data_IF_378283864117
#
_entry.id   IF_378283864117
#
_cell.length_a   1.000
_cell.length_b   1.000
_cell.length_c   1.000
_cell.angle_alpha   90.00
_cell.angle_beta   90.00
_cell.angle_gamma   90.00
#
_symmetry.space_group_name_H-M   'P 1'
#
loop_
_entity.id
_entity.type
_entity.pdbx_description
1 polymer ?
#
# COMPACT_ATOMS: atom_id res chain seq x y z
N UNK A 1 9.71 -0.63 20.17
CA UNK A 1 8.17 -0.50 19.32
C UNK A 1 7.91 -1.24 18.26
N UNK A 2 7.25 -2.11 18.70
CA UNK A 2 6.85 -2.99 17.46
C UNK A 2 6.34 -2.50 16.52
N UNK A 3 7.10 -3.25 15.11
CA UNK A 3 7.09 -2.28 13.84
C UNK A 3 6.17 -2.97 13.37
N UNK A 4 4.96 -2.30 13.06
CA UNK A 4 3.82 -2.48 12.23
C UNK A 4 4.10 -3.27 10.85
N UNK A 5 3.67 -4.52 10.53
CA UNK A 5 3.74 -4.68 9.22
C UNK A 5 2.98 -4.43 8.20
N UNK A 6 3.36 -3.96 6.72
CA UNK A 6 2.92 -3.47 5.67
C UNK A 6 1.74 -3.30 5.27
N UNK A 7 1.52 -4.77 5.50
CA UNK A 7 -0.28 -5.18 5.04
C UNK A 7 -0.93 -3.84 6.45
N UNK A 8 -0.95 -3.86 8.13
CA UNK A 8 -1.18 -3.19 8.85
C UNK A 8 -1.06 -1.72 8.27
N UNK A 9 -0.25 -1.17 8.11
CA UNK A 9 0.19 -0.05 7.58
C UNK A 9 -0.55 0.41 6.30
N UNK A 10 -1.09 -0.26 5.23
CA UNK A 10 -1.41 0.15 3.93
C UNK A 10 -2.95 0.25 4.59
N UNK A 11 -3.65 -1.12 5.64
CA UNK A 11 -4.53 -1.11 5.96
C UNK A 11 -5.35 0.33 6.61
N UNK A 12 -4.18 0.83 7.81
CA UNK A 12 -4.17 1.83 8.21
C UNK A 12 -4.36 3.43 7.52
N UNK A 13 -4.06 3.76 6.13
CA UNK A 13 -3.91 4.77 5.01
C UNK A 13 -5.65 4.49 4.70
N UNK A 14 -5.11 3.15 4.14
CA UNK A 14 -6.95 3.06 3.17
C UNK A 14 -8.12 3.17 4.12
N UNK A 15 -8.34 2.79 5.49
CA UNK A 15 -8.98 3.22 6.40
C UNK A 15 -9.12 4.90 6.86
N UNK A 16 -7.98 5.51 6.71
CA UNK A 16 -7.69 7.16 7.38
C UNK A 16 -8.55 7.38 5.63
N UNK A 17 -8.35 7.14 4.78
CA UNK A 17 -8.61 8.34 3.84
C UNK A 17 -10.46 7.43 3.72
N UNK A 18 -11.13 6.75 3.82
CA UNK A 18 -12.05 6.17 3.98
C UNK A 18 -12.92 7.10 5.10
N UNK A 19 -12.25 6.55 6.30
CA UNK A 19 -12.85 7.99 7.48
C UNK A 19 -13.07 9.59 7.10
N UNK A 20 -11.46 9.85 6.47
CA UNK A 20 -11.77 11.48 6.10
C UNK A 20 -13.00 11.44 4.82
N UNK A 21 -13.14 10.77 4.71
CA UNK A 21 -14.17 10.73 3.26
C UNK A 21 -15.84 10.72 4.08
N UNK A 22 -16.27 9.77 5.08
CA UNK A 22 -16.99 9.79 5.48
C UNK A 22 -17.08 11.41 6.43
N UNK A 23 -16.17 11.33 6.91
CA UNK A 23 -16.20 12.82 7.91
C UNK A 23 -16.76 13.92 6.99
N UNK A 24 -16.10 14.04 5.87
CA UNK A 24 -16.33 15.42 5.24
C UNK A 24 -17.52 15.24 4.29
N UNK A 25 -17.94 14.32 3.90
CA UNK A 25 -19.34 14.22 3.34
C UNK A 25 -20.14 14.13 4.23
N UNK A 26 -19.95 13.17 5.53
CA UNK A 26 -21.54 14.26 7.08
C UNK A 26 -20.90 15.62 6.94
N UNK A 27 -20.18 16.33 7.36
CA UNK A 27 -20.17 18.13 7.59
C UNK A 27 -21.07 18.29 6.80
N UNK A 28 -20.51 17.86 5.28
CA UNK A 28 -21.03 18.64 4.34
C UNK A 28 -22.74 18.34 4.08
N UNK A 29 -23.25 16.67 4.52
CA UNK A 29 -24.42 16.92 4.20
C UNK A 29 -25.33 17.50 5.69
N UNK A 30 -24.78 18.11 6.70
CA UNK A 30 -24.90 18.77 7.99
C UNK A 30 -25.33 19.99 7.82
N UNK A 31 -24.01 21.04 7.01
CA UNK A 31 -23.85 22.07 5.94
C UNK A 31 -25.29 22.53 5.26
N UNK A 32 -25.65 21.18 4.23
CA UNK A 32 -26.74 21.50 3.60
C UNK A 32 -28.06 21.72 4.22
N UNK A 33 -28.10 20.95 5.52
CA UNK A 33 -29.14 20.64 5.94
C UNK A 33 -29.62 21.91 7.14
N UNK A 34 -28.39 22.25 7.72
CA UNK A 34 -28.65 23.53 7.96
C UNK A 34 -28.68 25.03 7.22
N UNK A 35 -28.63 25.13 6.14
CA UNK A 35 -28.35 26.37 5.15
C UNK A 35 -29.88 25.70 4.66
N UNK A 36 -30.68 24.84 4.66
CA UNK A 36 -32.11 24.73 4.09
C UNK A 36 -33.27 24.62 4.88
N UNK A 37 -32.82 24.69 6.40
CA UNK A 37 -33.34 24.98 7.47
C UNK A 37 -33.91 26.71 7.26
N UNK A 38 -32.51 27.78 7.11
CA UNK A 38 -32.31 28.85 7.83
C UNK A 38 -33.21 29.23 6.05
N UNK A 39 -32.99 28.75 4.91
CA UNK A 39 -33.75 29.35 4.10
C UNK A 39 -35.51 29.19 3.84
N UNK A 40 -35.74 28.11 4.51
CA UNK A 40 -37.20 27.88 4.80
C UNK A 40 -37.71 28.76 6.25
N UNK A 41 -36.49 28.93 7.04
CA UNK A 41 -37.93 30.01 8.03
C UNK A 41 -37.58 31.67 7.46
N UNK A 42 -36.25 31.67 6.52
CA UNK A 42 -36.58 33.01 5.58
C UNK A 42 -37.40 33.43 4.31
N UNK A 43 -38.38 31.83 4.19
CA UNK A 43 -39.32 31.89 3.29
C UNK A 43 -40.55 31.83 4.06
N UNK A 44 -40.81 30.82 4.54
CA UNK A 44 -41.95 30.38 5.10
C UNK A 44 -42.55 31.33 6.34
N UNK A 45 -41.60 32.08 7.29
CA UNK A 45 -41.55 32.74 8.32
C UNK A 45 -41.64 33.67 7.78
N UNK A 46 -40.92 34.40 7.24
CA UNK A 46 -40.29 35.76 6.91
C UNK A 46 -40.89 36.59 5.41
N UNK A 47 -40.41 35.98 4.84
CA UNK A 47 -40.99 36.63 3.15
C UNK A 47 -42.81 36.36 2.87
N UNK A 48 -43.11 35.32 3.42
CA UNK A 48 -44.83 35.40 3.43
C UNK A 48 -45.39 36.27 4.07
N UNK A 49 -44.98 36.75 5.59
CA UNK A 49 -45.10 37.52 6.69
C UNK A 49 -44.92 38.73 5.98
N UNK A 50 -44.35 39.39 5.35
CA UNK A 50 -44.53 40.50 4.57
C UNK A 50 -44.77 40.79 3.41
N UNK A 51 -44.93 39.47 2.88
CA UNK A 51 -45.81 39.89 1.60
C UNK A 51 -47.84 40.05 2.09
N UNK A 52 -47.80 38.70 2.87
CA UNK A 52 -48.97 39.43 3.88
C UNK A 52 -49.34 40.90 4.34
N UNK A 53 -48.43 41.59 5.03
CA UNK A 53 -48.57 42.81 5.49
C UNK A 53 -48.78 43.51 3.89
N UNK A 54 -48.11 43.68 3.31
CA UNK A 54 -48.22 44.12 1.52
C UNK A 54 -49.12 44.10 1.03
N UNK A 55 -49.62 43.64 1.66
CA UNK A 55 -51.12 43.14 0.80
C UNK A 55 -51.81 43.86 1.39
N UNK A 56 -52.26 43.01 2.42
CA UNK A 56 -52.93 43.84 3.74
C UNK A 56 -52.70 45.64 3.30
N UNK A 57 -51.88 46.31 3.46
CA UNK A 57 -51.90 47.91 3.04
C UNK A 57 -52.20 48.21 1.61
N UNK A 58 -52.06 47.39 0.90
CA UNK A 58 -52.34 47.47 -0.79
C UNK A 58 -54.31 47.44 -0.70
N UNK A 59 -55.07 46.28 0.13
CA UNK A 59 -56.29 46.58 0.20
C UNK A 59 -56.88 47.32 1.43
N UNK A 60 -56.29 47.79 2.06
CA UNK A 60 -56.52 49.03 2.80
C UNK A 60 -56.81 49.88 2.10
N UNK A 61 -55.49 50.31 1.42
CA UNK A 61 -55.39 51.27 0.50
C UNK A 61 -56.52 51.62 -0.99
N UNK A 62 -56.85 50.61 -1.26
CA UNK A 62 -57.72 50.55 -2.39
C UNK A 62 -59.16 50.48 -1.85
N UNK A 63 -59.35 49.76 -1.04
CA UNK A 63 -60.68 49.74 -0.49
C UNK A 63 -60.77 51.17 0.19
N UNK A 64 -60.49 51.79 0.50
CA UNK A 64 -60.32 53.46 0.94
C UNK A 64 -60.34 54.53 -0.17
N UNK A 65 -59.65 53.82 -1.36
CA UNK A 65 -60.03 55.05 -2.72
C UNK A 65 -61.01 54.72 -2.71
N UNK A 66 -61.96 53.29 -3.15
CA UNK A 66 -63.05 53.15 -3.52
C UNK A 66 -64.35 53.71 -2.83
N UNK A 67 -64.09 53.52 -1.51
CA UNK A 67 -65.55 54.24 -0.81
C UNK A 67 -65.28 55.64 -0.83
N UNK A 68 -63.66 56.73 -0.45
CA UNK A 68 -64.36 57.74 -0.86
C UNK A 68 -64.68 58.46 -2.29
N UNK A 69 -64.02 57.86 -3.20
CA UNK A 69 -64.35 57.95 -4.56
C UNK A 69 -66.13 57.40 -4.84
N UNK A 70 -66.52 56.82 -3.87
CA UNK A 70 -68.34 56.18 -4.12
C UNK A 70 -68.87 57.07 -3.61
N UNK A 71 -68.29 57.93 -2.12
CA UNK A 71 -68.59 59.27 -1.65
C UNK A 71 -69.25 60.36 -2.65
N UNK A 72 -67.99 60.14 -3.21
CA UNK A 72 -68.05 61.55 -4.42
C UNK A 72 -68.95 61.49 -5.31
N UNK A 73 -69.16 60.43 -6.01
CA UNK A 73 -70.00 59.96 -7.11
C UNK A 73 -70.74 58.48 -7.01
N UNK A 74 -72.02 58.86 -6.39
CA UNK A 74 -72.68 58.19 -5.93
C UNK A 74 -73.86 57.45 -7.01
N UNK A 75 -73.34 56.44 -8.20
CA UNK A 75 -73.56 56.01 -8.91
C UNK A 75 -74.62 54.64 -8.04
N UNK A 76 -75.48 54.29 -8.48
CA UNK A 76 -76.57 52.87 -7.93
C UNK A 76 -75.07 51.78 -8.46
N UNK A 77 -74.56 51.66 -9.40
CA UNK A 77 -73.64 50.69 -10.08
C UNK A 77 -72.09 50.50 -9.58
N UNK A 78 -71.86 51.76 -9.19
CA UNK A 78 -70.22 52.01 -8.00
C UNK A 78 -70.89 51.93 -6.67
N UNK A 79 -72.06 52.07 -6.11
CA UNK A 79 -71.99 51.91 -4.65
C UNK A 79 -72.35 50.19 -4.63
N UNK A 80 -73.12 49.83 -5.20
CA UNK A 80 -73.13 47.83 -5.14
C UNK A 80 -71.65 47.31 -5.64
N UNK A 81 -70.94 47.63 -6.71
CA UNK A 81 -69.40 47.20 -6.95
C UNK A 81 -68.56 47.71 -5.71
N UNK A 82 -68.45 48.69 -5.26
CA UNK A 82 -67.73 49.32 -4.46
C UNK A 82 -68.03 48.35 -2.45
N UNK A 83 -69.16 48.11 -2.26
CA UNK A 83 -69.60 47.69 -1.00
C UNK A 83 -69.74 45.94 -1.25
N UNK A 84 -69.51 45.40 -2.74
CA UNK A 84 -69.10 43.63 -3.09
C UNK A 84 -67.42 43.95 -2.46
N UNK A 85 -67.20 44.75 -3.30
CA UNK A 85 -65.44 44.76 -3.22
C UNK A 85 -65.10 44.69 -1.47
N UNK A 86 -65.58 45.77 -1.07
CA UNK A 86 -65.35 45.99 0.21
C UNK A 86 -65.56 44.55 1.09
N UNK A 87 -66.50 44.04 1.08
CA UNK A 87 -66.95 43.46 1.93
C UNK A 87 -65.78 41.76 1.40
N UNK A 88 -65.56 42.02 0.20
CA UNK A 88 -64.14 40.74 -0.30
C UNK A 88 -62.70 41.35 0.18
N UNK A 89 -62.43 42.49 0.26
CA UNK A 89 -61.17 42.97 0.72
C UNK A 89 -61.08 42.37 2.34
N UNK A 90 -62.21 42.84 3.01
CA UNK A 90 -62.22 42.84 4.56
C UNK A 90 -62.35 41.18 4.42
N UNK A 91 -63.14 40.56 4.13
CA UNK A 91 -62.98 39.00 4.18
C UNK A 91 -61.39 38.23 3.94
N UNK A 92 -60.88 38.93 3.03
CA UNK A 92 -59.62 38.75 2.90
C UNK A 92 -58.31 38.98 3.40
N UNK A 93 -58.32 40.23 4.07
CA UNK A 93 -57.60 41.07 5.07
C UNK A 93 -57.94 40.38 6.25
N UNK A 94 -59.09 39.85 6.92
CA UNK A 94 -59.32 38.94 8.10
C UNK A 94 -58.36 37.74 8.16
N UNK A 95 -58.49 36.98 7.09
CA UNK A 95 -57.58 36.13 6.48
C UNK A 95 -55.69 36.18 6.86
N UNK A 96 -55.85 36.90 5.86
CA UNK A 96 -54.31 37.50 6.43
C UNK A 96 -53.87 37.64 7.40
N UNK A 97 -54.47 38.17 8.05
CA UNK A 97 -53.94 39.06 9.27
C UNK A 97 -54.13 37.93 10.44
N UNK A 98 -54.92 36.79 10.13
CA UNK A 98 -54.96 35.45 10.87
C UNK A 98 -54.11 34.63 10.60
N UNK A 99 -53.41 34.41 9.39
CA UNK A 99 -52.42 33.63 8.71
C UNK A 99 -51.20 34.20 9.69
N UNK A 100 -50.87 35.68 9.58
CA UNK A 100 -49.44 36.10 10.26
C UNK A 100 -49.65 36.02 11.50
N UNK A 101 -50.66 36.52 12.48
CA UNK A 101 -50.71 35.84 13.95
C UNK A 101 -50.24 34.76 14.22
N UNK A 102 -50.76 33.59 13.63
CA UNK A 102 -50.20 32.25 14.16
C UNK A 102 -48.57 32.02 13.65
N UNK A 103 -47.87 33.38 12.90
CA UNK A 103 -46.45 32.55 12.66
C UNK A 103 -45.62 33.72 13.73
N UNK A 104 -46.21 33.99 14.61
CA UNK A 104 -45.65 35.00 15.50
C UNK A 104 -44.57 34.38 16.85
N UNK A 105 -43.78 34.58 16.98
CA UNK A 105 -42.88 33.72 17.57
C UNK A 105 -41.61 34.89 18.72
N UNK A 106 -42.14 36.42 18.64
CA UNK A 106 -41.35 37.42 19.05
C UNK A 106 -42.34 37.60 19.95
N UNK A 107 -42.16 38.34 21.07
CA UNK A 107 -42.49 39.21 22.10
C UNK A 107 -43.03 40.43 21.70
N UNK A 108 -41.79 41.02 21.21
CA UNK A 108 -42.22 42.25 20.83
C UNK A 108 -42.93 42.89 19.28
N UNK A 109 -42.99 41.76 18.51
CA UNK A 109 -43.79 41.82 17.19
C UNK A 109 -45.18 41.72 18.05
N UNK A 110 -45.48 40.55 18.64
CA UNK A 110 -47.00 40.50 19.14
C UNK A 110 -47.51 41.26 19.70
N UNK A 111 -46.68 42.05 20.18
CA UNK A 111 -47.85 43.44 20.93
C UNK A 111 -48.16 44.64 20.08
N UNK A 112 -47.10 44.37 18.82
CA UNK A 112 -47.30 45.55 17.63
C UNK A 112 -48.24 45.55 16.52
N UNK A 113 -47.94 43.97 16.46
CA UNK A 113 -49.22 42.83 15.62
C UNK A 113 -50.96 42.65 16.39
N UNK A 114 -50.66 42.69 17.61
CA UNK A 114 -52.06 42.61 18.36
C UNK A 114 -52.88 44.17 18.23
N UNK A 115 -51.62 45.18 18.27
CA UNK A 115 -52.64 46.48 18.13
C UNK A 115 -53.26 46.82 16.86
N UNK A 116 -52.20 46.64 15.47
CA UNK A 116 -52.30 46.64 14.45
C UNK A 116 -53.87 46.19 14.62
N UNK A 117 -53.99 44.77 14.89
CA UNK A 117 -55.50 43.78 14.52
C UNK A 117 -56.53 44.61 15.30
N UNK A 118 -56.14 45.18 16.15
CA UNK A 118 -57.44 45.86 16.86
C UNK A 118 -57.42 47.27 16.24
N UNK A 119 -57.14 48.14 15.89
CA UNK A 119 -57.31 49.01 14.96
C UNK A 119 -58.18 48.65 13.63
N UNK A 120 -57.35 47.49 13.10
CA UNK A 120 -57.75 47.20 11.58
C UNK A 120 -59.14 46.60 11.92
N UNK A 121 -59.96 45.73 13.17
CA UNK A 121 -61.16 45.62 13.30
C UNK A 121 -61.85 47.10 13.72
N UNK A 122 -61.52 48.19 14.27
CA UNK A 122 -61.60 49.31 14.54
C UNK A 122 -62.21 50.09 12.91
N UNK A 123 -61.28 49.72 12.03
CA UNK A 123 -61.42 50.49 10.93
C UNK A 123 -62.50 49.86 10.13
N UNK A 124 -62.63 48.26 10.35
CA UNK A 124 -63.49 47.45 9.69
C UNK A 124 -64.97 47.88 10.17
N UNK A 125 -65.25 47.92 11.82
CA UNK A 125 -66.67 47.35 12.09
C UNK A 125 -67.19 49.04 12.11
N UNK A 126 -66.48 50.14 12.53
CA UNK A 126 -66.46 51.63 12.47
C UNK A 126 -66.10 52.47 11.34
N UNK A 127 -65.31 51.89 10.18
CA UNK A 127 -65.20 52.68 9.00
C UNK A 127 -66.19 52.14 7.90
N UNK A 128 -65.35 51.16 7.18
CA UNK A 128 -65.70 50.45 6.22
C UNK A 128 -66.91 50.17 6.14
N UNK A 129 -67.14 48.91 6.73
CA UNK A 129 -68.83 48.34 7.09
C UNK A 129 -70.18 49.25 6.98
N UNK A 130 -70.03 50.56 7.94
CA UNK A 130 -70.78 51.05 8.29
C UNK A 130 -71.16 52.14 6.88
N UNK A 131 -69.93 52.55 6.40
CA UNK A 131 -69.82 53.44 5.00
C UNK A 131 -70.59 52.94 4.14
N UNK A 132 -70.19 51.85 3.29
CA UNK A 132 -71.15 51.05 2.59
C UNK A 132 -72.57 50.60 2.30
N UNK A 133 -73.06 50.55 4.03
CA UNK A 133 -74.17 50.55 4.27
C UNK A 133 -75.09 51.91 4.04
N UNK A 134 -74.43 52.86 4.62
CA UNK A 134 -74.93 54.37 4.74
C UNK A 134 -74.85 54.72 2.88
N UNK A 135 -73.82 54.72 2.23
CA UNK A 135 -73.84 54.61 0.86
C UNK A 135 -74.69 53.87 0.13
N UNK A 136 -75.43 52.69 0.24
CA UNK A 136 -76.81 51.52 -0.16
C UNK A 136 -77.76 52.27 0.38
N UNK A 137 -78.22 53.00 1.51
CA UNK A 137 -78.82 54.03 1.84
C UNK A 137 -78.74 55.29 1.21
N UNK A 138 -77.94 55.88 0.41
CA UNK A 138 -77.91 57.11 -0.23
C UNK A 138 -77.85 58.08 1.23
N UNK A 139 -77.62 57.87 2.15
CA UNK A 139 -76.96 58.87 3.01
C UNK A 139 -75.89 59.48 2.86
N UNK A 140 -75.34 60.07 1.96
CA UNK A 140 -73.91 60.56 1.83
C UNK A 140 -73.37 61.32 2.52
N UNK A 141 -73.99 62.12 3.38
CA UNK A 141 -73.45 63.49 4.24
C UNK A 141 -73.01 62.89 5.45
N UNK A 142 -73.81 61.92 5.94
CA UNK A 142 -73.35 60.76 7.49
C UNK A 142 -71.99 59.94 6.52
N UNK A 143 -72.13 59.09 5.43
CA UNK A 143 -71.15 58.25 4.59
C UNK A 143 -69.68 59.07 4.69
N UNK A 144 -69.84 60.53 3.97
CA UNK A 144 -68.39 61.66 4.62
C UNK A 144 -68.18 61.99 5.85
N UNK A 145 -68.84 62.20 6.83
CA UNK A 145 -68.79 62.21 8.19
C UNK A 145 -68.10 60.93 8.49
N UNK A 146 -68.25 60.07 8.46
CA UNK A 146 -67.89 58.64 8.90
C UNK A 146 -66.20 58.29 8.25
N UNK A 147 -66.33 58.69 6.75
CA UNK A 147 -65.01 58.85 6.05
C UNK A 147 -63.90 59.38 6.79
N UNK A 148 -64.35 60.94 6.76
CA UNK A 148 -63.30 61.88 7.43
C UNK A 148 -63.05 61.74 9.27
N UNK A 149 -64.20 61.45 9.45
CA UNK A 149 -64.01 61.31 11.13
C UNK A 149 -63.27 60.42 12.38
N UNK A 150 -63.75 58.78 11.25
CA UNK A 150 -63.29 57.47 11.54
C UNK A 150 -62.54 57.41 10.72
N UNK A 151 -62.89 56.89 8.91
CA UNK A 151 -61.78 56.23 8.44
C UNK A 151 -60.20 56.66 8.32
N UNK A 152 -60.34 57.80 7.97
CA UNK A 152 -59.21 59.09 7.71
C UNK A 152 -57.72 58.84 9.09
N UNK A 153 -58.37 58.49 9.97
CA UNK A 153 -57.67 58.71 10.89
C UNK A 153 -57.04 57.67 11.57
N UNK A 154 -57.83 56.31 11.87
CA UNK A 154 -57.54 55.19 11.53
C UNK A 154 -56.29 54.48 10.60
N UNK A 155 -57.16 54.90 9.57
CA UNK A 155 -56.44 54.21 8.11
C UNK A 155 -54.50 54.73 7.98
N UNK A 156 -54.53 56.05 9.02
CA UNK A 156 -53.12 56.54 9.19
C UNK A 156 -52.63 55.79 10.32
N UNK A 157 -53.41 55.20 10.97
CA UNK A 157 -52.48 54.45 12.12
C UNK A 157 -52.18 53.23 11.84
N UNK A 158 -53.05 52.18 11.48
CA UNK A 158 -52.99 51.17 10.87
C UNK A 158 -51.94 51.36 9.68
N UNK A 159 -51.42 52.19 8.98
CA UNK A 159 -50.57 52.31 8.01
C UNK A 159 -49.15 52.48 8.05
N UNK A 160 -49.44 53.52 9.53
CA UNK A 160 -47.66 53.46 10.21
C UNK A 160 -47.80 52.08 10.64
N UNK A 161 -48.60 51.26 11.34
CA UNK A 161 -47.92 50.19 12.01
C UNK A 161 -47.79 49.28 11.55
N UNK A 162 -48.43 48.45 10.19
CA UNK A 162 -48.32 48.24 9.47
C UNK A 162 -47.13 48.61 8.63
N UNK A 163 -46.28 49.92 8.71
CA UNK A 163 -44.97 49.74 8.21
C UNK A 163 -44.06 49.65 8.90
N UNK A 164 -44.39 49.69 10.18
CA UNK A 164 -43.44 49.33 10.88
C UNK A 164 -43.15 47.65 11.36
N UNK A 165 -44.81 47.13 11.34
CA UNK A 165 -43.88 45.80 11.50
C UNK A 165 -43.57 45.26 10.08
N UNK A 166 -43.44 45.46 9.04
CA UNK A 166 -43.06 45.45 7.46
C UNK A 166 -41.46 45.74 8.55
N UNK A 167 -41.38 47.12 8.45
CA UNK A 167 -39.77 47.32 8.78
C UNK A 167 -38.78 46.35 9.97
N UNK A 168 -39.88 45.90 11.26
CA UNK A 168 -39.62 45.24 11.73
C UNK A 168 -38.61 43.57 11.39
N UNK A 169 -40.16 43.00 10.26
CA UNK A 169 -39.62 41.82 9.34
C UNK A 169 -38.69 41.96 8.64
N UNK A 170 -38.07 43.06 7.84
CA UNK A 170 -36.99 43.15 7.35
C UNK A 170 -35.75 43.00 7.66
N UNK A 171 -35.69 44.06 9.21
CA UNK A 171 -34.42 43.61 10.18
C UNK A 171 -34.09 42.68 10.42
N UNK A 172 -35.17 42.05 11.25
CA UNK A 172 -35.02 40.51 11.37
C UNK A 172 -34.95 39.53 10.27
N UNK A 173 -35.36 39.56 8.89
CA UNK A 173 -35.20 38.80 8.18
C UNK A 173 -33.30 39.08 7.14
N UNK A 174 -33.41 40.49 7.88
CA UNK A 174 -31.46 41.08 7.33
C UNK A 174 -30.38 39.59 8.44
N UNK A 175 -31.09 40.49 9.57
CA UNK A 175 -30.34 39.24 10.84
C UNK A 175 -30.17 37.79 10.52
N UNK A 176 -31.02 36.90 10.30
CA UNK A 176 -31.66 35.99 10.25
C UNK A 176 -30.77 35.76 8.72
N UNK A 177 -30.31 36.16 7.98
CA UNK A 177 -29.41 35.77 6.64
C UNK A 177 -28.06 36.30 6.52
N UNK A 178 -27.89 37.44 7.48
CA UNK A 178 -26.40 37.37 8.26
C UNK A 178 -26.07 36.48 9.22
N UNK A 179 -26.78 35.58 10.26
CA UNK A 179 -26.65 34.71 10.85
C UNK A 179 -26.39 33.86 10.41
N UNK A 180 -27.47 33.26 8.93
CA UNK A 180 -27.13 31.87 8.39
C UNK A 180 -25.98 31.91 7.64
N UNK A 181 -25.26 33.08 6.86
CA UNK A 181 -24.30 33.18 5.98
C UNK A 181 -23.34 33.18 7.07
N UNK A 182 -23.00 33.51 8.66
CA UNK A 182 -22.03 33.09 9.58
C UNK A 182 -21.69 31.74 9.76
N UNK A 183 -22.93 31.20 9.79
CA UNK A 183 -22.93 29.32 10.04
C UNK A 183 -22.79 29.13 8.62
N UNK A 184 -22.35 29.52 7.78
CA UNK A 184 -22.47 28.83 6.64
C UNK A 184 -20.77 28.85 6.42
N UNK A 185 -20.36 30.21 6.15
CA UNK A 185 -19.12 30.66 6.27
C UNK A 185 -18.19 29.93 7.68
N UNK A 186 -18.80 29.66 8.91
CA UNK A 186 -17.74 29.04 9.63
C UNK A 186 -17.89 27.28 8.92
N UNK A 187 -18.94 26.47 8.46
CA UNK A 187 -19.17 25.37 8.21
C UNK A 187 -18.23 25.14 7.19
N UNK A 188 -17.87 26.15 5.95
CA UNK A 188 -16.99 25.58 5.08
C UNK A 188 -15.60 25.84 5.41
N UNK A 189 -15.19 27.25 6.34
CA UNK A 189 -14.08 26.78 7.23
C UNK A 189 -13.87 25.35 7.61
N UNK A 190 -14.49 25.07 8.38
CA UNK A 190 -14.44 23.71 9.48
C UNK A 190 -14.30 22.42 8.40
N UNK A 191 -14.72 22.28 6.96
CA UNK A 191 -14.86 21.31 5.89
C UNK A 191 -13.74 21.64 5.50
N UNK A 192 -12.85 23.06 4.95
CA UNK A 192 -11.81 23.12 4.73
C UNK A 192 -10.51 22.60 5.18
N UNK A 193 -10.86 23.10 6.40
CA UNK A 193 -9.49 22.62 7.53
C UNK A 193 -9.58 21.04 7.74
N UNK A 194 -10.60 20.41 7.57
CA UNK A 194 -10.81 19.31 7.76
C UNK A 194 -10.06 18.40 6.55
N UNK A 195 -10.16 18.71 5.44
CA UNK A 195 -10.16 18.76 4.03
C UNK A 195 -8.33 18.52 4.67
N UNK A 196 -7.91 19.64 4.63
CA UNK A 196 -6.84 20.17 4.93
C UNK A 196 -5.81 18.94 5.51
N UNK A 197 -6.42 19.20 6.85
CA UNK A 197 -5.85 18.06 8.08
C UNK A 197 -5.95 16.68 7.69
N UNK A 198 -6.83 16.22 6.78
CA UNK A 198 -7.01 14.85 6.32
C UNK A 198 -6.15 14.78 5.27
N UNK A 199 -6.12 15.92 3.97
CA UNK A 199 -4.61 15.31 3.09
C UNK A 199 -3.21 15.58 3.76
N UNK A 200 -2.77 16.48 4.37
CA UNK A 200 -1.71 16.61 5.55
C UNK A 200 -1.64 15.64 6.23
N UNK A 201 -2.46 14.65 6.87
CA UNK A 201 -2.36 13.12 7.50
C UNK A 201 -2.36 11.94 6.57
N UNK A 202 -2.75 12.08 5.48
CA UNK A 202 -2.59 10.93 4.81
C UNK A 202 -1.50 11.11 3.92
N UNK A 203 -0.98 12.31 3.19
CA UNK A 203 0.34 12.72 3.05
C UNK A 203 1.61 11.94 3.90
N UNK A 204 1.65 12.54 4.84
CA UNK A 204 2.26 12.26 5.75
C UNK A 204 2.57 10.56 6.10
N UNK A 205 1.45 9.89 6.32
CA UNK A 205 1.28 8.58 6.64
C UNK A 205 1.86 8.29 5.07
N UNK A 206 2.08 8.39 3.88
CA UNK A 206 2.39 8.18 2.73
C UNK A 206 3.69 8.33 2.68
N UNK A 207 4.20 9.29 3.16
CA UNK A 207 5.65 9.62 3.07
C UNK A 207 6.25 8.92 3.99
N UNK A 208 5.93 8.40 5.42
CA UNK A 208 6.37 7.56 6.54
C UNK A 208 6.43 6.04 5.58
N UNK A 209 5.77 5.95 5.25
CA UNK A 209 5.46 4.43 4.56
C UNK A 209 6.83 4.10 3.65
N UNK A 210 6.56 5.19 2.45
CA UNK A 210 7.57 5.13 1.00
C UNK A 210 9.07 5.10 1.97
N UNK A 211 9.83 6.32 2.78
CA UNK A 211 10.89 5.94 3.66
C UNK A 211 11.19 4.76 4.33
N UNK A 212 10.20 4.56 5.02
CA UNK A 212 9.97 2.55 5.68
C UNK A 212 10.84 1.74 4.41
N UNK A 213 9.20 1.72 3.66
CA UNK A 213 9.90 0.48 2.49
C UNK A 213 11.20 0.50 1.61
N UNK A 214 11.18 2.12 1.23
CA UNK A 214 12.97 2.15 0.72
C UNK A 214 14.13 1.86 1.79
N UNK A 215 13.90 1.92 2.84
CA UNK A 215 14.61 1.54 4.00
C UNK A 215 14.88 -0.42 4.14
N UNK A 216 14.16 -0.47 3.97
CA UNK A 216 13.34 -2.20 3.91
C UNK A 216 14.55 -2.93 3.03
N UNK A 217 14.04 -2.55 1.83
CA UNK A 217 14.57 -2.81 0.55
C UNK A 217 15.75 -2.75 0.06
N UNK A 218 16.31 -1.52 0.54
CA UNK A 218 17.58 -1.33 0.79
C UNK A 218 18.03 -0.46 -0.90
N UNK A 219 17.06 -0.23 -1.50
CA UNK A 219 17.42 0.19 -3.03
C UNK A 219 16.02 0.02 -4.27
N UNK A 220 15.66 0.43 -5.01
CA UNK A 220 14.23 0.78 -5.66
C UNK A 220 13.93 -0.85 -6.10
N UNK A 221 12.59 -1.13 -5.71
CA UNK A 221 12.51 -1.90 -5.96
C UNK A 221 12.51 -3.03 -7.57
N UNK A 222 12.05 -1.96 -8.97
CA UNK A 222 12.44 -2.90 -10.06
C UNK A 222 14.22 -3.16 -10.06
N UNK A 223 15.02 -2.68 -9.36
CA UNK A 223 16.09 -2.87 -9.01
C UNK A 223 16.63 -4.21 -8.37
N UNK A 224 16.09 -4.72 -7.30
CA UNK A 224 15.82 -5.50 -6.37
C UNK A 224 15.40 -6.83 -7.20
N UNK A 225 14.38 -6.19 -8.09
CA UNK A 225 14.04 -7.83 -8.97
C UNK A 225 14.91 -8.16 -10.00
N UNK A 226 15.10 -7.35 -10.56
CA UNK A 226 15.90 -7.62 -11.42
C UNK A 226 17.53 -8.44 -11.32
N UNK A 227 18.11 -7.98 -10.14
CA UNK A 227 19.19 -8.33 -9.44
C UNK A 227 18.50 -9.80 -9.40
N UNK A 228 17.38 -10.04 -8.46
CA UNK A 228 17.38 -11.10 -8.15
C UNK A 228 16.80 -12.63 -9.17
N UNK A 229 16.37 -12.08 -10.47
CA UNK A 229 16.33 -12.36 -12.25
C UNK A 229 17.60 -13.15 -12.93
N UNK A 230 18.68 -12.20 -12.33
CA UNK A 230 19.86 -12.57 -13.35
C UNK A 230 20.52 -13.75 -11.90
N UNK A 231 20.42 -13.55 -10.56
CA UNK A 231 20.73 -14.61 -9.78
C UNK A 231 20.22 -15.53 -9.75
N UNK A 232 18.94 -15.76 -10.34
CA UNK A 232 18.45 -17.07 -10.79
C UNK A 232 18.50 -17.35 -11.64
N UNK A 233 18.85 -16.74 -12.48
CA UNK A 233 19.33 -17.51 -14.03
C UNK A 233 21.08 -17.56 -13.78
N UNK A 234 21.51 -17.67 -12.80
CA UNK A 234 22.64 -18.14 -12.44
C UNK A 234 24.26 -17.11 -13.21
N UNK A 235 23.62 -16.05 -12.92
CA UNK A 235 24.38 -15.08 -13.31
C UNK A 235 24.78 -14.12 -11.96
N UNK A 236 25.94 -15.22 -11.13
CA UNK A 236 26.41 -14.46 -10.04
C UNK A 236 27.29 -12.87 -9.92
N UNK A 237 28.02 -12.94 -11.70
CA UNK A 237 28.56 -11.52 -11.54
C UNK A 237 28.05 -10.02 -11.31
N UNK A 238 26.79 -10.13 -11.43
CA UNK A 238 25.86 -8.81 -11.34
C UNK A 238 26.45 -8.15 -10.05
N UNK A 239 26.62 -6.99 -9.76
CA UNK A 239 27.00 -6.38 -9.00
C UNK A 239 25.50 -5.62 -7.85
N UNK A 240 25.46 -6.15 -6.59
CA UNK A 240 24.11 -5.83 -6.41
C UNK A 240 24.31 -4.71 -5.35
N UNK A 241 23.37 -3.22 -5.82
CA UNK A 241 23.99 -1.98 -5.27
C UNK A 241 23.57 -2.16 -4.13
N UNK A 242 24.12 -2.10 -2.69
CA UNK A 242 23.80 -2.32 -1.35
C UNK A 242 24.54 -0.87 -1.14
N UNK A 243 23.75 -0.14 -0.27
CA UNK A 243 23.74 1.49 0.44
C UNK A 243 25.10 1.29 1.42
N UNK A 244 26.30 1.70 1.69
CA UNK A 244 27.25 2.52 2.29
C UNK A 244 26.33 2.13 3.97
N UNK A 245 26.85 1.39 5.01
CA UNK A 245 26.52 1.14 5.81
C UNK A 245 24.96 0.46 6.17
N UNK A 246 24.80 -0.36 5.38
CA UNK A 246 23.68 -1.38 5.22
C UNK A 246 23.93 -2.75 5.21
N UNK A 247 22.98 -3.18 6.46
CA UNK A 247 23.33 -4.56 7.09
C UNK A 247 22.04 -5.50 7.26
N UNK A 248 20.94 -4.62 6.86
CA UNK A 248 19.75 -5.30 6.88
C UNK A 248 18.86 -5.05 5.95
N UNK A 249 18.75 -4.08 4.96
CA UNK A 249 18.10 -4.47 3.90
C UNK A 249 17.86 -5.69 3.11
N UNK A 250 16.71 -5.60 2.40
CA UNK A 250 16.74 -6.69 1.36
C UNK A 250 17.79 -7.19 0.13
N UNK A 251 18.24 -6.20 -0.14
CA UNK A 251 19.92 -5.75 -0.93
C UNK A 251 20.82 -6.27 -0.47
N UNK A 252 20.86 -5.39 0.99
CA UNK A 252 22.31 -6.09 1.86
C UNK A 252 21.80 -8.04 1.42
N UNK A 253 20.96 -8.41 2.12
CA UNK A 253 20.24 -9.93 2.38
C UNK A 253 20.66 -10.72 0.83
N UNK A 254 20.41 -10.32 -0.40
CA UNK A 254 20.82 -10.31 -1.62
C UNK A 254 22.16 -10.38 -1.90
N UNK A 255 22.75 -9.52 -1.61
CA UNK A 255 24.38 -9.80 -1.85
C UNK A 255 25.06 -10.86 -1.02
N UNK A 256 24.80 -11.08 0.29
CA UNK A 256 25.20 -12.03 0.93
C UNK A 256 24.79 -13.31 0.58
N UNK A 257 24.44 -13.29 -0.29
CA UNK A 257 23.57 -14.67 -1.09
C UNK A 257 24.03 -15.22 -2.15
N UNK A 258 23.90 -14.18 -2.80
CA UNK A 258 24.89 -13.96 -3.99
C UNK A 258 26.20 -14.11 -3.85
N UNK A 259 27.04 -13.72 -2.79
CA UNK A 259 28.11 -13.99 -2.37
C UNK A 259 29.19 -15.58 -2.24
N UNK A 260 27.76 -16.13 -1.07
CA UNK A 260 28.11 -17.43 -0.83
C UNK A 260 27.69 -18.70 -1.63
N UNK A 261 26.96 -18.12 -2.41
CA UNK A 261 26.37 -19.10 -4.04
C UNK A 261 27.83 -18.92 -4.69
N UNK A 262 28.44 -17.86 -5.30
CA UNK A 262 29.72 -17.85 -5.65
C UNK A 262 30.54 -18.41 -5.24
N UNK A 263 30.58 -18.29 -3.82
CA UNK A 263 31.96 -18.92 -2.59
C UNK A 263 31.74 -20.72 -3.00
N UNK A 264 30.70 -20.97 -2.83
CA UNK A 264 30.08 -22.36 -3.15
C UNK A 264 30.29 -23.12 -4.80
N UNK A 265 30.05 -22.20 -5.20
CA UNK A 265 29.88 -22.43 -7.32
C UNK A 265 31.88 -22.32 -7.45
N UNK A 266 32.15 -22.03 -6.85
CA UNK A 266 34.27 -21.36 -6.63
C UNK A 266 34.66 -23.26 -6.04
N UNK A 267 34.67 -23.38 -5.22
CA UNK A 267 34.52 -24.52 -4.00
C UNK A 267 34.36 -25.27 -4.77
N UNK A 268 33.51 -25.54 -5.57
CA UNK A 268 32.89 -27.10 -6.56
C UNK A 268 33.21 -27.12 -7.23
N UNK A 269 33.69 -26.24 -8.48
CA UNK A 269 34.91 -25.84 -9.45
C UNK A 269 36.05 -26.22 -9.11
N UNK A 270 36.83 -26.00 -8.07
CA UNK A 270 38.38 -26.35 -7.36
C UNK A 270 38.27 -27.71 -7.07
N UNK A 271 37.24 -28.06 -6.62
CA UNK A 271 37.05 -29.50 -6.00
C UNK A 271 37.24 -30.38 -7.65
N UNK A 272 36.48 -30.09 -8.55
CA UNK A 272 36.34 -30.81 -9.70
C UNK A 272 37.65 -30.52 -10.76
N UNK A 273 38.60 -29.24 -10.65
CA UNK A 273 39.45 -29.19 -10.70
C UNK A 273 40.72 -30.61 -10.59
N UNK A 274 40.77 -30.32 -9.16
CA UNK A 274 40.98 -31.45 -8.21
C UNK A 274 41.10 -32.56 -8.66
N UNK A 275 39.85 -33.23 -8.87
CA UNK A 275 39.38 -34.51 -9.22
C UNK A 275 40.16 -34.56 -10.46
N UNK A 276 40.04 -33.60 -11.66
CA UNK A 276 40.33 -34.14 -13.22
C UNK A 276 41.67 -34.36 -12.91
N UNK A 277 43.14 -33.40 -11.98
CA UNK A 277 43.80 -33.29 -11.59
C UNK A 277 44.29 -34.67 -11.48
N UNK A 278 43.69 -35.18 -10.43
CA UNK A 278 44.01 -36.73 -9.61
C UNK A 278 44.06 -38.00 -10.40
N UNK A 279 42.84 -37.55 -11.74
CA UNK A 279 42.53 -38.58 -12.38
C UNK A 279 43.65 -38.31 -13.72
N UNK A 280 43.95 -37.42 -13.88
CA UNK A 280 45.23 -37.70 -14.94
C UNK A 280 46.34 -38.02 -14.29
N UNK A 281 46.38 -38.01 -13.10
CA UNK A 281 47.73 -38.57 -12.57
C UNK A 281 47.43 -40.21 -12.10
N UNK A 282 46.47 -40.35 -11.83
CA UNK A 282 45.66 -42.01 -11.54
C UNK A 282 45.90 -42.30 -13.33
N UNK A 283 45.61 -42.28 -14.15
CA UNK A 283 45.39 -42.43 -15.37
C UNK A 283 47.13 -42.65 -16.08
N UNK A 284 48.09 -41.71 -15.87
CA UNK A 284 49.76 -41.82 -16.19
C UNK A 284 50.00 -42.95 -15.61
N UNK A 285 49.36 -43.06 -14.36
CA UNK A 285 50.27 -44.07 -13.24
C UNK A 285 49.53 -45.60 -13.58
N UNK A 286 48.51 -45.81 -14.05
CA UNK A 286 47.93 -46.67 -14.05
C UNK A 286 48.74 -47.44 -15.91
N UNK A 287 48.86 -46.53 -16.97
CA UNK A 287 49.92 -46.79 -17.92
C UNK A 287 51.32 -47.06 -17.77
N UNK A 288 51.94 -46.40 -16.53
CA UNK A 288 53.08 -47.05 -16.62
C UNK A 288 53.54 -48.32 -15.47
N UNK A 289 52.31 -48.42 -14.54
CA UNK A 289 51.80 -49.52 -14.03
C UNK A 289 52.01 -51.09 -14.62
N UNK A 290 50.98 -50.77 -16.21
CA UNK A 290 50.82 -51.53 -17.09
C UNK A 290 51.72 -51.86 -18.07
N UNK A 291 53.00 -51.16 -18.60
CA UNK A 291 54.30 -50.89 -19.10
C UNK A 291 55.21 -51.80 -18.46
N UNK A 292 55.35 -51.24 -16.78
CA UNK A 292 56.02 -52.45 -16.05
C UNK A 292 55.60 -53.45 -15.67
N UNK A 293 54.09 -53.76 -16.12
CA UNK A 293 53.70 -55.70 -15.76
C UNK A 293 53.82 -56.27 -17.61
N UNK A 294 54.24 -55.90 -18.07
CA UNK A 294 54.23 -56.07 -19.96
C UNK A 294 56.01 -56.25 -19.44
N UNK A 295 56.77 -55.57 -19.40
CA UNK A 295 58.16 -55.66 -18.76
C UNK A 295 58.50 -56.61 -18.20
N UNK A 296 57.91 -56.67 -16.95
CA UNK A 296 58.39 -58.24 -15.92
C UNK A 296 57.36 -59.12 -16.61
N UNK A 297 56.35 -59.01 -16.78
CA UNK A 297 55.96 -60.37 -18.16
C UNK A 297 57.38 -60.71 -19.11
N UNK A 298 57.47 -60.15 -20.08
CA UNK A 298 58.57 -60.11 -20.57
C UNK A 298 59.92 -60.95 -20.13
N UNK A 299 60.82 -60.02 -18.91
CA UNK A 299 61.36 -60.90 -17.95
C UNK A 299 61.08 -62.04 -17.35
N UNK A 300 59.60 -62.45 -17.31
CA UNK A 300 59.44 -64.09 -16.48
C UNK A 300 59.39 -64.69 -17.81
N UNK A 301 59.24 -64.40 -19.08
CA UNK A 301 59.31 -65.06 -20.66
C UNK A 301 61.01 -65.52 -20.72
N UNK A 302 61.76 -64.25 -20.72
CA UNK A 302 63.12 -64.74 -20.70
C UNK A 302 63.66 -65.46 -19.97
N UNK A 303 63.45 -65.21 -18.43
CA UNK A 303 63.63 -66.50 -17.41
C UNK A 303 63.44 -67.91 -17.89
N UNK A 304 62.21 -67.88 -18.09
CA UNK A 304 61.98 -69.09 -18.68
C UNK A 304 62.29 -69.24 -19.69
N UNK A 305 62.33 -69.21 -20.59
CA UNK A 305 63.24 -69.70 -21.56
C UNK A 305 64.57 -70.01 -21.09
N UNK A 306 65.21 -69.24 -20.55
CA UNK A 306 66.29 -69.62 -19.42
C UNK A 306 66.53 -70.47 -18.91
N UNK A 307 65.61 -70.96 -18.45
CA UNK A 307 65.57 -71.86 -17.34
C UNK A 307 65.28 -73.47 -18.20
N UNK A 308 64.68 -73.06 -19.41
CA UNK A 308 64.78 -74.34 -20.31
C UNK A 308 65.89 -74.65 -20.48
N UNK A 309 66.54 -73.69 -20.97
CA UNK A 309 68.18 -73.36 -21.82
C UNK A 309 69.31 -74.08 -20.90
N UNK A 310 69.07 -73.58 -19.63
CA UNK A 310 69.87 -74.32 -18.35
C UNK A 310 69.34 -75.85 -17.65
N UNK A 311 68.13 -75.71 -18.01
CA UNK A 311 67.48 -77.98 -18.09
C UNK A 311 68.16 -78.39 -19.37
N UNK A 312 67.97 -77.82 -20.38
CA UNK A 312 68.92 -78.85 -21.86
C UNK A 312 69.95 -78.58 -21.34
N UNK A 313 70.52 -77.54 -21.06
CA UNK A 313 72.41 -77.75 -20.71
C UNK A 313 72.46 -78.81 -19.20
N UNK A 314 72.01 -79.35 -18.45
CA UNK A 314 71.75 -80.02 -17.25
C UNK A 314 71.84 -81.37 -17.53
N UNK A 315 70.35 -81.55 -18.74
CA UNK A 315 70.97 -82.94 -19.52
C UNK A 315 71.50 -83.30 -19.94
N UNK A 316 72.61 -82.60 -21.05
CA UNK A 316 73.33 -82.49 -21.74
C UNK A 316 74.11 -83.09 -20.61
N UNK A 317 74.81 -81.92 -19.78
CA UNK A 317 75.26 -82.47 -18.68
C UNK A 317 75.56 -83.59 -18.03
N UNK A 318 74.55 -84.31 -17.58
CA UNK A 318 73.56 -85.36 -17.25
C UNK A 318 74.38 -86.65 -18.02
N UNK A 319 74.54 -86.31 -19.56
CA UNK A 319 74.16 -87.09 -20.59
C UNK A 319 76.06 -87.68 -20.67
N UNK A 320 76.81 -86.04 -20.95
CA UNK A 320 77.95 -86.35 -20.83
C UNK A 320 78.93 -87.14 -19.40
N UNK A 321 78.32 -86.86 -18.35
CA UNK A 321 78.83 -87.19 -17.36
C UNK A 321 78.45 -89.37 -17.33
N UNK A 322 77.82 -89.46 -18.16
CA UNK A 322 77.18 -90.77 -18.11
C UNK A 322 77.95 -91.44 -19.44
N UNK A 323 78.65 -90.50 -20.67
CA UNK A 323 79.64 -90.94 -21.60
C UNK A 323 81.04 -91.07 -20.92
N UNK A 324 81.06 -89.84 -19.90
CA UNK A 324 82.40 -90.31 -19.45
C UNK A 324 82.80 -91.38 -18.34
N UNK A 325 81.25 -91.62 -17.71
CA UNK A 325 81.50 -92.58 -16.97
C UNK A 325 81.39 -94.09 -17.82
N UNK A 326 80.92 -94.26 -19.00
CA UNK A 326 81.15 -95.11 -20.10
C UNK A 326 82.68 -94.95 -20.79
N UNK A 327 83.21 -94.40 -20.72
CA UNK A 327 84.77 -93.98 -21.68
C UNK A 327 85.05 -94.65 -20.39
N UNK A 328 85.31 -94.03 -18.89
CA UNK A 328 86.14 -94.43 -17.63
C UNK A 328 85.92 -96.41 -17.64
N UNK A 329 84.75 -96.78 -17.96
CA UNK A 329 84.89 -98.15 -18.03
C UNK A 329 85.28 -99.25 -19.13
N UNK A 330 85.64 -98.28 -20.20
CA UNK A 330 86.27 -98.60 -21.22
C UNK A 330 87.52 -99.98 -20.79
N UNK A 331 87.62 -101.10 -21.82
CA UNK A 331 88.98 -101.94 -21.26
C UNK A 331 90.49 -101.22 -21.29
N UNK A 332 90.75 -100.38 -21.78
CA UNK A 332 92.08 -99.68 -22.01
C UNK A 332 92.55 -98.99 -20.69
N UNK A 333 91.69 -98.74 -19.83
CA UNK A 333 92.07 -97.75 -18.24
C UNK A 333 92.20 -99.21 -17.21
N UNK A 334 91.38 -100.17 -17.57
CA UNK A 334 91.35 -101.15 -17.14
C UNK A 334 92.90 -101.75 -16.58
N UNK A 335 93.59 -101.78 -17.68
CA UNK A 335 94.73 -102.77 -17.54
C UNK A 335 95.96 -101.40 -17.32
N UNK A 336 95.49 -100.21 -17.44
CA UNK A 336 96.49 -99.25 -16.53
C UNK A 336 96.76 -99.64 -15.28
N UNK A 337 95.57 -99.98 -14.02
CA UNK A 337 96.05 -100.43 -12.65
C UNK A 337 96.67 -101.31 -12.90
N UNK A 338 96.21 -102.57 -13.19
CA UNK A 338 96.97 -103.06 -13.02
C UNK A 338 98.49 -103.86 -13.05
N UNK A 339 99.20 -102.58 -14.10
CA UNK A 339 100.97 -103.01 -14.13
C UNK A 339 101.33 -102.30 -13.19
N UNK A 340 100.84 -101.01 -12.11
CA UNK A 340 101.07 -100.43 -11.29
C UNK A 340 101.55 -101.14 -10.09
N UNK A 341 101.06 -102.16 -9.43
CA UNK A 341 100.72 -103.12 -8.66
C UNK A 341 102.17 -104.22 -7.98
N UNK A 342 102.88 -104.52 -10.13
CA UNK A 342 104.00 -105.26 -9.50
C UNK A 342 105.35 -104.67 -9.54
N UNK A 343 105.48 -103.57 -9.93
CA UNK A 343 106.98 -102.81 -9.69
C UNK A 343 107.16 -101.51 -8.63
N UNK A 344 106.76 -101.79 -7.40
CA UNK A 344 107.43 -101.31 -5.86
C UNK A 344 107.20 -102.15 -5.15
N UNK A 345 107.14 -103.33 -5.40
CA UNK A 345 107.60 -104.64 -4.07
C UNK A 345 109.48 -104.98 -4.01
N UNK A 346 109.96 -104.67 -4.73
CA UNK A 346 111.55 -105.20 -5.13
C UNK A 346 112.71 -103.84 -4.56
N UNK A 347 112.35 -102.90 -3.99
CA UNK A 347 113.24 -101.84 -3.62
C UNK A 347 113.27 -101.41 -2.30
N UNK A 348 113.29 -102.11 -1.18
CA UNK A 348 113.28 -101.82 0.05
C UNK A 348 114.57 -102.46 0.33
N UNK A 349 115.51 -101.87 0.12
CA UNK A 349 116.80 -102.01 1.38
C UNK A 349 117.86 -101.26 1.16
N UNK A 350 117.75 -99.81 1.03
CA UNK A 350 119.17 -98.74 1.69
C UNK A 350 118.18 -97.54 2.23
N UNK A 351 118.98 -97.61 3.81
CA UNK A 351 118.02 -97.20 4.25
C UNK A 351 118.61 -95.25 4.72
N UNK A 352 117.77 -94.63 5.28
CA UNK A 352 117.71 -93.12 6.05
C UNK A 352 118.67 -91.90 5.30
N UNK A 353 118.58 -91.05 6.13
CA UNK A 353 117.89 -89.96 7.06
C UNK A 353 117.08 -88.81 6.94
N UNK A 354 116.71 -88.66 7.68
CA UNK A 354 116.21 -87.11 8.24
C UNK A 354 115.76 -86.10 7.81
N UNK A 355 114.67 -85.33 8.49
CA UNK A 355 113.57 -84.44 8.10
C UNK A 355 113.53 -83.49 8.80
N UNK A 356 113.37 -82.36 8.37
CA UNK A 356 112.68 -80.72 9.15
C UNK A 356 111.99 -79.84 8.18
N UNK A 357 110.69 -79.43 9.24
CA UNK A 357 110.37 -78.10 8.90
C UNK A 357 109.86 -77.42 7.85
N UNK A 358 108.84 -77.03 8.02
CA UNK A 358 108.22 -75.95 8.64
C UNK A 358 106.67 -75.16 8.46
N UNK A 359 105.49 -74.87 8.94
CA UNK A 359 105.17 -73.91 9.40
C UNK A 359 104.39 -72.72 8.50
N UNK A 360 103.07 -72.85 8.70
CA UNK A 360 102.08 -71.53 8.98
C UNK A 360 101.95 -70.75 7.85
N UNK A 361 101.05 -70.04 7.94
CA UNK A 361 100.39 -69.12 8.31
C UNK A 361 98.76 -68.46 7.74
N UNK A 362 97.78 -67.88 9.20
CA UNK A 362 96.87 -67.47 8.75
C UNK A 362 96.71 -66.12 8.39
N UNK A 363 96.05 -65.46 7.98
CA UNK A 363 94.64 -64.31 7.97
C UNK A 363 93.92 -62.81 7.23
N UNK A 364 92.83 -63.15 7.91
CA UNK A 364 91.94 -62.15 7.25
C UNK A 364 91.59 -61.34 6.03
N UNK A 365 90.13 -60.91 5.73
CA UNK A 365 89.73 -60.40 6.34
C UNK A 365 88.35 -60.59 5.83
#
# INVERSE_FOLDING_TARGET
MRTLSIKARLSIVTFAVAAVLVAVGGVGLFGVAQSNGALRDIYEGRAKALQNISTIDELVSETHFAISDAVLDPSAQKTQTVTQATGKSVGRIDVLLDEYLRGLHDTSEQKLATHFMADWRSLRDEGFVPTTKLLQANNLSEAQWVVTQQIEPTIKLVKSEGSELRQLQLVASQQAYEHARNVSRLVQWLVAACIAAGVGLVGLLCVSMARVLFAQLGGEPSTAAAVAHRIAGGDLSVVVPVKSNDTSSMMHAMSLMQTRLASMIGGIQHTADTIASTTSHITAGNTALSSRTEEHAAGIEQTSASMEQLASTVKANADHAEQARTLAMSPRTRRAMETGQLRTRSSAWAVLPGARRRFARSRRS
#
